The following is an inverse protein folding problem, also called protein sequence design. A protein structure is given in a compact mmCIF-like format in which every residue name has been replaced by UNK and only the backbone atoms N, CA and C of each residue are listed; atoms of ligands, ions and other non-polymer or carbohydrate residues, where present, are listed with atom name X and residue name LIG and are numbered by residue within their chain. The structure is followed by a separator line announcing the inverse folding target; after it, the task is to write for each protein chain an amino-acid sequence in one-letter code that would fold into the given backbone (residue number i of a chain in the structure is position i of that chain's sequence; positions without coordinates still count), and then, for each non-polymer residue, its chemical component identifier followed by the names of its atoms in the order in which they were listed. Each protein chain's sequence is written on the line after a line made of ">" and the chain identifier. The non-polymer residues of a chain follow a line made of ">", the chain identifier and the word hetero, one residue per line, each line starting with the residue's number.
data_IF_701217827734
#
_entry.id   IF_701217827734
#
_cell.length_a   1.000
_cell.length_b   1.000
_cell.length_c   1.000
_cell.angle_alpha   90.00
_cell.angle_beta   90.00
_cell.angle_gamma   90.00
#
_symmetry.space_group_name_H-M   'P 1'
#
loop_
_entity.id
_entity.type
_entity.pdbx_description
1 polymer ?
#
# COMPACT_ATOMS: atom_id res chain seq x y z
N UNK A 1 3.44 -3.21 1.45
CA UNK A 1 5.28 -3.86 1.13
C UNK A 1 4.14 -4.67 0.17
N UNK A 2 5.45 -4.34 -1.16
CA UNK A 2 5.43 -5.27 -2.38
C UNK A 2 6.44 -6.42 -1.99
N UNK A 3 5.77 -7.96 -2.39
CA UNK A 3 6.45 -8.79 -2.41
C UNK A 3 6.47 -9.94 -3.65
N UNK A 4 7.57 -10.98 -3.21
CA UNK A 4 7.22 -11.94 -4.40
C UNK A 4 6.72 -13.37 -3.57
N UNK A 5 5.71 -13.96 -3.66
CA UNK A 5 5.58 -14.73 -3.03
C UNK A 5 4.21 -15.05 -2.79
N UNK A 6 3.53 -15.72 -2.51
CA UNK A 6 1.79 -16.14 -1.59
C UNK A 6 1.89 -16.07 -0.37
N UNK A 7 2.60 -16.62 0.31
CA UNK A 7 3.03 -16.60 1.79
C UNK A 7 3.61 -15.52 2.70
N UNK A 8 3.67 -14.74 1.71
CA UNK A 8 4.53 -13.56 1.87
C UNK A 8 3.44 -12.25 2.89
N UNK A 9 2.64 -12.91 3.79
CA UNK A 9 1.95 -12.12 4.47
C UNK A 9 2.20 -11.65 5.85
N UNK A 10 2.69 -12.36 6.92
CA UNK A 10 3.33 -12.00 8.24
C UNK A 10 4.36 -11.37 8.33
N UNK A 11 4.54 -10.64 9.19
CA UNK A 11 5.62 -9.38 8.94
C UNK A 11 6.73 -9.98 9.07
N UNK A 12 7.26 -10.89 9.68
CA UNK A 12 8.44 -11.89 9.65
C UNK A 12 8.86 -12.10 8.22
N UNK A 13 7.69 -12.85 7.44
CA UNK A 13 7.64 -13.38 6.49
C UNK A 13 7.65 -12.73 5.17
N UNK A 14 7.07 -11.57 5.39
CA UNK A 14 7.46 -10.55 4.38
C UNK A 14 8.27 -9.57 4.19
N UNK A 15 9.26 -9.89 5.18
CA UNK A 15 10.44 -8.41 5.14
C UNK A 15 11.64 -8.76 4.30
N UNK A 16 12.52 -8.00 4.18
CA UNK A 16 13.31 -7.65 3.22
C UNK A 16 14.36 -7.56 3.59
N UNK A 17 15.58 -7.88 3.30
CA UNK A 17 17.16 -7.81 3.48
C UNK A 17 17.38 -6.45 2.38
N UNK A 18 17.93 -5.52 3.02
CA UNK A 18 18.15 -4.22 2.05
C UNK A 18 19.61 -3.32 2.01
N UNK A 19 20.36 -2.81 1.95
CA UNK A 19 21.70 -1.91 1.96
C UNK A 19 21.13 -0.33 1.84
N UNK A 20 22.36 0.55 2.80
CA UNK A 20 21.86 1.48 2.22
C UNK A 20 22.92 2.22 0.94
N UNK A 21 23.40 1.07 0.64
CA UNK A 21 23.92 1.57 -0.79
C UNK A 21 23.29 1.64 -1.85
N UNK A 22 21.81 0.73 -1.63
CA UNK A 22 21.46 0.36 -2.29
C UNK A 22 19.29 1.49 -1.96
N UNK A 23 19.65 2.42 -1.29
CA UNK A 23 18.40 3.13 -0.77
C UNK A 23 19.08 4.80 -0.93
N UNK A 24 17.86 5.57 -1.45
CA UNK A 24 18.11 6.77 -1.48
C UNK A 24 16.87 7.78 -0.73
N UNK A 25 17.21 8.52 0.56
CA UNK A 25 16.45 9.11 1.20
C UNK A 25 16.20 10.31 0.92
N UNK A 26 15.51 10.95 -0.10
CA UNK A 26 15.03 12.59 0.23
C UNK A 26 13.58 13.16 1.01
N UNK A 27 13.61 14.59 1.36
CA UNK A 27 12.25 14.77 1.68
C UNK A 27 11.58 14.61 0.88
N UNK A 28 11.39 14.47 -0.55
CA UNK A 28 10.74 14.59 -1.41
C UNK A 28 10.05 12.86 -2.39
N UNK A 29 11.56 12.41 -1.95
CA UNK A 29 11.34 10.90 -2.40
C UNK A 29 11.88 9.69 -1.45
N UNK A 30 11.64 8.72 -1.72
CA UNK A 30 12.37 7.79 -1.10
C UNK A 30 12.33 6.22 -2.34
N UNK A 31 13.51 5.83 -1.84
CA UNK A 31 13.60 4.56 -2.99
C UNK A 31 14.59 3.39 -2.40
N UNK A 32 14.22 2.36 -2.37
CA UNK A 32 15.23 1.21 -1.76
C UNK A 32 14.79 0.14 -2.59
N UNK A 33 15.97 -0.57 -2.37
CA UNK A 33 15.65 -2.01 -3.81
C UNK A 33 15.56 -3.06 -2.25
N UNK A 34 14.73 -4.43 -2.42
CA UNK A 34 14.41 -5.13 -1.80
C UNK A 34 15.02 -6.64 -1.77
N UNK A 35 15.96 -6.70 -1.19
CA UNK A 35 16.55 -8.17 -2.36
C UNK A 35 16.10 -9.06 -1.88
N UNK A 36 15.07 -9.86 -1.19
CA UNK A 36 14.58 -11.16 -1.03
C UNK A 36 13.55 -11.13 -1.98
N UNK A 37 12.98 -9.79 -2.63
CA UNK A 37 11.97 -9.83 -3.32
C UNK A 37 12.43 -9.57 -4.36
N UNK A 38 13.23 -9.13 -4.85
CA UNK A 38 13.85 -8.34 -6.37
C UNK A 38 13.21 -7.45 -6.96
N UNK A 39 12.74 -6.43 -5.57
CA UNK A 39 11.63 -5.68 -6.37
C UNK A 39 12.58 -4.42 -5.45
N UNK A 40 12.53 -3.26 -6.99
CA UNK A 40 12.82 -1.60 -5.95
C UNK A 40 11.30 -0.67 -5.56
N UNK A 41 11.30 -0.60 -4.63
CA UNK A 41 10.41 0.27 -4.07
C UNK A 41 10.55 2.05 -4.00
N UNK A 42 9.88 2.85 -4.99
CA UNK A 42 9.85 3.96 -4.87
C UNK A 42 8.66 4.47 -4.45
N UNK A 43 8.47 5.89 -3.71
CA UNK A 43 7.61 6.47 -3.21
C UNK A 43 8.06 8.36 -3.33
N UNK A 44 7.01 9.06 -3.45
CA UNK A 44 6.81 10.24 -3.53
C UNK A 44 5.38 11.20 -3.08
N UNK A 45 5.79 12.10 -1.81
CA UNK A 45 4.07 12.64 -1.26
C UNK A 45 3.88 13.97 -1.76
N UNK A 46 2.44 13.70 -1.40
CA UNK A 46 1.74 15.12 -1.52
C UNK A 46 1.67 15.59 -0.12
N UNK A 47 0.47 16.59 0.21
CA UNK A 47 0.09 16.89 1.84
C UNK A 47 -0.56 15.74 2.16
N UNK A 48 -1.70 14.77 1.86
CA UNK A 48 -2.53 14.03 2.08
C UNK A 48 -2.38 12.74 1.71
N UNK A 49 -1.89 12.63 0.12
CA UNK A 49 -1.45 11.08 -1.09
C UNK A 49 0.15 11.17 -0.85
N UNK A 50 0.15 9.83 -1.29
CA UNK A 50 1.07 9.59 -2.07
C UNK A 50 1.35 8.88 -3.47
N UNK A 51 2.37 8.69 -4.37
CA UNK A 51 2.20 8.04 -5.23
C UNK A 51 3.30 7.03 -5.42
N UNK A 52 3.14 5.42 -5.10
CA UNK A 52 4.05 4.68 -5.05
C UNK A 52 4.44 4.09 -6.48
N UNK A 53 5.54 3.35 -6.59
CA UNK A 53 5.76 2.81 -7.78
C UNK A 53 7.05 1.60 -7.51
N UNK A 54 6.42 0.18 -7.93
CA UNK A 54 7.04 -0.79 -7.19
C UNK A 54 7.15 -1.54 -8.93
N UNK A 55 9.17 -1.78 -8.92
CA UNK A 55 9.54 -2.29 -10.46
C UNK A 55 10.01 -4.14 -9.61
N UNK A 56 9.11 -4.84 -10.66
CA UNK A 56 9.00 -6.37 -10.07
C UNK A 56 9.85 -6.95 -11.59
N UNK A 57 10.73 -7.77 -10.57
CA UNK A 57 10.61 -9.25 -11.71
C UNK A 57 9.78 -9.94 -12.68
N UNK A 58 10.41 -10.65 -13.22
CA UNK A 58 9.22 -11.39 -14.08
C UNK A 58 8.72 -12.74 -12.90
N UNK A 59 7.64 -12.56 -12.35
CA UNK A 59 6.96 -13.44 -11.62
C UNK A 59 5.49 -13.81 -11.67
N UNK A 60 4.58 -14.88 -11.71
CA UNK A 60 3.13 -14.99 -11.79
C UNK A 60 2.76 -15.11 -10.12
N UNK A 61 3.75 -14.70 -8.76
CA UNK A 61 3.52 -14.12 -7.39
C UNK A 61 3.23 -13.14 -6.87
N UNK A 62 3.64 -11.96 -7.65
CA UNK A 62 4.25 -10.89 -7.21
C UNK A 62 2.64 -9.93 -6.73
N UNK A 63 3.19 -9.82 -5.65
CA UNK A 63 1.75 -8.95 -4.69
C UNK A 63 2.21 -7.81 -4.06
N UNK A 64 1.21 -7.30 -3.50
CA UNK A 64 1.47 -5.81 -2.43
C UNK A 64 0.66 -6.32 -1.05
N UNK A 65 0.94 -6.19 -0.07
CA UNK A 65 0.34 -6.90 1.09
C UNK A 65 -0.03 -5.26 1.96
N UNK A 66 -1.25 -4.92 2.08
CA UNK A 66 -1.73 -4.05 2.39
C UNK A 66 -2.26 -3.94 4.48
N UNK A 67 -1.23 -3.43 5.33
CA UNK A 67 -1.86 -4.28 6.46
C UNK A 67 -2.14 -2.74 7.39
N UNK A 68 -3.74 -2.61 8.24
CA UNK A 68 -4.31 -1.43 8.65
C UNK A 68 -3.77 -1.75 9.62
N UNK A 69 -2.77 -2.51 10.52
CA UNK A 69 -2.29 -2.80 11.54
C UNK A 69 -3.46 -3.66 12.63
N UNK A 70 -3.23 -4.06 13.86
CA UNK A 70 -3.56 -4.64 14.95
C UNK A 70 -5.03 -3.27 15.87
N UNK A 71 -5.44 -4.04 16.61
CA UNK A 71 -6.81 -3.11 17.51
C UNK A 71 -7.94 -2.62 17.02
N UNK A 72 -7.94 -3.51 16.10
CA UNK A 72 -9.93 -3.24 15.40
C UNK A 72 -9.46 -2.51 14.00
N UNK A 73 -9.68 -3.15 13.05
CA UNK A 73 -9.04 -2.09 11.57
C UNK A 73 -9.81 -2.97 10.59
N UNK A 74 -10.00 -2.61 9.59
CA UNK A 74 -10.99 -2.40 8.57
C UNK A 74 -10.32 -2.44 6.79
N UNK A 75 -10.45 -3.64 6.33
CA UNK A 75 -10.20 -3.75 5.11
C UNK A 75 -11.08 -4.09 4.03
N UNK A 76 -11.47 -3.29 2.57
CA UNK A 76 -12.45 -4.15 1.51
C UNK A 76 -12.19 -3.40 0.05
N UNK A 77 -11.51 -5.23 -0.35
CA UNK A 77 -11.32 -5.05 -2.04
C UNK A 77 -12.48 -4.35 -2.51
N UNK A 78 -12.36 -3.68 -3.51
CA UNK A 78 -13.55 -2.68 -4.49
C UNK A 78 -13.72 -3.46 -5.51
N UNK A 79 -15.26 -3.55 -6.01
CA UNK A 79 -15.53 -3.98 -7.34
C UNK A 79 -14.40 -3.48 -8.24
N UNK A 80 -14.29 -2.55 -8.42
CA UNK A 80 -13.27 -2.38 -9.59
C UNK A 80 -12.10 -3.25 -9.78
N UNK A 81 -11.93 -4.36 -9.13
CA UNK A 81 -10.73 -4.44 -8.84
C UNK A 81 -9.31 -4.08 -9.05
N UNK A 82 -9.35 -2.65 -8.70
CA UNK A 82 -8.42 -1.74 -8.66
C UNK A 82 -8.00 -1.03 -7.31
N UNK A 83 -8.86 -0.78 -6.62
CA UNK A 83 -9.00 0.15 -4.88
C UNK A 83 -9.37 -1.09 -3.69
N UNK A 84 -8.44 -0.61 -3.10
CA UNK A 84 -8.74 -1.57 -1.64
C UNK A 84 -8.94 -0.03 -0.73
N UNK A 85 -9.73 -0.13 0.53
CA UNK A 85 -10.24 0.61 1.09
C UNK A 85 -10.00 0.56 2.41
N UNK A 86 -10.15 1.31 3.63
CA UNK A 86 -9.74 0.31 5.36
C UNK A 86 -9.91 1.75 6.19
N UNK A 87 -9.52 0.97 7.62
CA UNK A 87 -8.95 2.13 8.30
C UNK A 87 -8.08 1.53 9.13
N UNK A 88 -7.04 2.24 10.03
CA UNK A 88 -6.52 1.70 11.11
C UNK A 88 -7.25 2.94 12.20
N UNK A 89 -7.45 1.78 13.22
CA UNK A 89 -7.53 2.55 14.63
C UNK A 89 -6.54 2.65 15.76
N UNK A 90 -5.06 1.78 15.68
CA UNK A 90 -4.02 1.62 16.20
C UNK A 90 -3.73 3.03 16.47
N UNK A 91 -3.48 3.24 17.88
CA UNK A 91 -2.83 4.79 18.33
C UNK A 91 -2.54 4.11 19.82
N UNK A 92 -1.95 5.52 20.25
CA UNK A 92 -1.35 5.26 22.12
C UNK A 92 -1.49 5.67 23.20
N UNK A 93 -3.01 6.30 22.47
CA UNK A 93 -3.80 7.40 23.57
C UNK A 93 -3.96 8.83 23.14
N UNK A 94 -4.67 9.52 23.93
CA UNK A 94 -4.89 10.78 23.48
C UNK A 94 -5.44 10.95 22.05
N UNK A 95 -6.74 10.11 21.89
CA UNK A 95 -7.77 10.25 20.64
C UNK A 95 -9.35 9.68 21.36
N UNK A 96 -10.17 10.52 20.41
CA UNK A 96 -11.34 10.32 21.03
C UNK A 96 -11.72 8.54 20.28
N UNK A 97 -12.74 8.34 21.28
CA UNK A 97 -13.57 6.83 21.14
C UNK A 97 -13.66 6.43 19.67
N UNK A 98 -14.19 7.59 18.52
CA UNK A 98 -14.37 7.30 17.32
C UNK A 98 -13.26 7.27 16.54
N UNK A 99 -11.68 7.31 16.63
CA UNK A 99 -10.63 7.52 15.97
C UNK A 99 -10.38 6.81 15.00
N UNK A 100 -10.20 7.10 14.03
CA UNK A 100 -9.98 5.89 12.68
C UNK A 100 -9.10 6.99 11.32
N UNK A 101 -8.08 6.51 11.05
CA UNK A 101 -7.55 7.16 9.66
C UNK A 101 -8.13 5.96 8.66
N UNK A 102 -8.87 6.48 8.12
CA UNK A 102 -9.23 6.20 6.61
C UNK A 102 -8.79 6.33 5.71
N UNK A 103 -8.11 5.17 4.85
CA UNK A 103 -7.23 5.39 3.66
C UNK A 103 -8.12 4.28 2.48
N UNK A 104 -7.44 4.62 1.23
CA UNK A 104 -7.63 4.49 -0.06
C UNK A 104 -6.19 4.09 -0.67
N UNK A 105 -6.36 2.87 -1.47
CA UNK A 105 -5.37 2.48 -2.25
C UNK A 105 -5.36 1.67 -3.17
N UNK A 106 -5.62 2.35 -4.80
CA UNK A 106 -5.52 1.95 -5.80
C UNK A 106 -4.48 2.07 -7.09
N UNK A 107 -4.35 0.86 -7.73
CA UNK A 107 -3.60 0.30 -8.71
C UNK A 107 -3.86 1.00 -10.18
N UNK A 108 -2.77 1.38 -10.55
CA UNK A 108 -2.62 1.19 -12.08
C UNK A 108 -3.56 0.17 -13.11
N UNK A 109 -3.29 -1.05 -12.54
CA UNK A 109 -3.95 -2.31 -13.23
C UNK A 109 -4.71 -3.13 -12.43
N UNK A 110 -5.63 -4.03 -13.16
CA UNK A 110 -6.61 -5.01 -12.40
C UNK A 110 -5.66 -5.88 -11.55
N UNK A 111 -6.05 -6.34 -10.01
CA UNK A 111 -6.07 -6.95 -9.18
C UNK A 111 -6.39 -8.49 -9.47
N UNK A 112 -5.19 -9.47 -10.18
CA UNK A 112 -6.12 -10.81 -10.45
C UNK A 112 -6.06 -11.73 -9.30
N UNK A 113 -5.82 -11.62 -8.26
CA UNK A 113 -6.46 -12.54 -6.91
C UNK A 113 -6.22 -11.17 -5.61
N UNK A 114 -6.76 -11.88 -4.98
CA UNK A 114 -6.31 -11.47 -3.39
C UNK A 114 -6.87 -12.32 -2.10
N UNK A 115 -6.42 -12.18 -1.02
CA UNK A 115 -6.64 -12.69 -0.06
C UNK A 115 -6.81 -11.81 0.99
N UNK A 116 -7.63 -12.14 2.03
CA UNK A 116 -7.96 -11.17 3.14
C UNK A 116 -7.71 -11.83 4.51
N UNK A 117 -7.43 -11.21 5.61
CA UNK A 117 -6.70 -11.68 7.00
C UNK A 117 -6.97 -11.23 7.95
N UNK A 118 -6.95 -12.13 9.24
CA UNK A 118 -7.22 -11.24 10.08
C UNK A 118 -5.96 -12.22 11.07
N UNK A 119 -4.91 -10.89 11.03
CA UNK A 119 -3.26 -11.35 11.75
C UNK A 119 -3.21 -12.29 10.62
N UNK A 120 -2.64 -13.37 11.44
CA UNK A 120 -2.69 -14.64 10.27
C UNK A 120 -3.17 -15.74 9.40
N UNK A 121 -4.46 -15.47 10.38
CA UNK A 121 -5.47 -16.25 9.57
C UNK A 121 -6.50 -15.29 8.84
N UNK A 122 -6.51 -17.07 6.96
CA UNK A 122 -7.44 -16.12 6.11
C UNK A 122 -8.66 -16.05 6.33
N UNK A 123 -9.12 -14.90 5.67
CA UNK A 123 -10.58 -15.37 6.11
C UNK A 123 -11.63 -14.82 4.53
N UNK A 124 -12.71 -15.73 4.37
CA UNK A 124 -13.45 -15.05 3.35
C UNK A 124 -14.05 -14.03 3.11
N UNK A 125 -14.43 -13.97 1.43
CA UNK A 125 -15.07 -12.22 1.57
C UNK A 125 -14.29 -11.20 0.84
N UNK A 126 -14.88 -10.78 0.76
CA UNK A 126 -13.89 -8.93 -0.10
C UNK A 126 -13.89 -8.28 0.67
N UNK A 127 -14.33 -8.10 2.53
CA UNK A 127 -14.12 -7.28 3.25
C UNK A 127 -14.02 -8.04 4.98
N UNK A 128 -13.05 -7.61 5.64
CA UNK A 128 -13.08 -7.36 6.85
C UNK A 128 -12.95 -6.23 8.13
N UNK A 129 -13.67 -6.26 8.93
CA UNK A 129 -13.64 -5.52 10.05
C UNK A 129 -13.08 -6.82 10.96
N UNK A 130 -11.72 -6.60 11.53
CA UNK A 130 -11.18 -7.69 12.62
C UNK A 130 -10.17 -6.94 13.72
N UNK A 131 -9.68 -7.86 14.27
CA UNK A 131 -8.31 -7.53 15.24
C UNK A 131 -7.21 -6.70 14.32
N UNK A 132 -7.14 -7.70 13.63
CA UNK A 132 -6.03 -7.46 12.56
C UNK A 132 -6.17 -7.40 11.68
N UNK A 133 -6.93 -6.67 10.50
CA UNK A 133 -7.22 -6.66 8.97
C UNK A 133 -6.09 -6.27 8.05
N UNK A 134 -5.46 -7.10 7.26
CA UNK A 134 -4.80 -7.41 5.60
C UNK A 134 -4.99 -7.66 4.69
N UNK A 135 -4.74 -7.14 3.57
CA UNK A 135 -5.33 -7.99 2.12
C UNK A 135 -3.43 -7.84 1.59
N UNK A 136 -3.14 -9.01 1.01
CA UNK A 136 -2.48 -9.24 -0.30
C UNK A 136 -3.40 -9.35 -1.31
N UNK A 137 -2.51 -8.37 -2.20
CA UNK A 137 -3.11 -8.20 -3.98
C UNK A 137 -2.00 -8.86 -4.82
N UNK A 138 -2.56 -9.50 -5.72
CA UNK A 138 -1.67 -10.33 -6.48
C UNK A 138 -1.64 -9.70 -8.06
N UNK A 139 -0.71 -10.18 -8.87
CA UNK A 139 -0.30 -9.61 -9.97
C UNK A 139 0.36 -10.60 -11.07
N UNK A 140 0.43 -10.85 -12.08
CA UNK A 140 1.40 -11.07 -12.73
C UNK A 140 2.33 -9.72 -13.54
N UNK A 141 3.57 -10.39 -13.65
CA UNK A 141 4.84 -9.36 -13.90
C UNK A 141 5.41 -9.55 -14.67
N UNK A 142 6.01 -8.83 -15.76
CA UNK A 142 6.93 -9.11 -16.70
C UNK A 142 8.86 -8.58 -15.69
N UNK A 143 9.25 -8.86 -16.18
CA UNK A 143 11.04 -8.43 -15.61
C UNK A 143 11.03 -6.77 -16.06
N UNK A 144 11.04 -5.89 -14.94
CA UNK A 144 10.87 -4.51 -14.93
C UNK A 144 9.62 -4.36 -14.98
N UNK A 145 8.55 -4.60 -15.04
CA UNK A 145 7.41 -4.04 -15.09
C UNK A 145 7.24 -2.99 -13.79
N UNK A 146 6.78 -2.12 -14.03
CA UNK A 146 5.97 -1.23 -12.81
C UNK A 146 4.30 -1.40 -12.42
N UNK A 147 4.29 -1.50 -11.37
CA UNK A 147 3.22 -1.22 -10.38
C UNK A 147 2.76 0.15 -10.13
N UNK A 148 2.19 0.91 -10.28
CA UNK A 148 2.20 2.45 -9.67
C UNK A 148 0.89 2.08 -8.11
N UNK A 149 0.70 2.55 -7.84
CA UNK A 149 -0.08 2.60 -6.05
C UNK A 149 -0.38 4.33 -6.45
N UNK A 150 -1.48 4.80 -6.28
CA UNK A 150 -2.18 6.14 -5.44
C UNK A 150 -2.80 5.44 -4.63
N UNK A 151 -2.11 6.54 -3.13
CA UNK A 151 -2.99 5.94 -1.67
C UNK A 151 -2.85 7.33 -1.47
N UNK A 152 -3.93 7.52 -0.45
CA UNK A 152 -3.86 9.20 0.55
C UNK A 152 -4.98 8.94 1.99
N UNK A 153 -4.81 9.32 2.41
CA UNK A 153 -5.81 9.59 3.48
C UNK A 153 -6.16 10.46 4.64
N UNK A 154 -7.43 9.99 5.16
CA UNK A 154 -8.06 11.12 6.09
C UNK A 154 -8.73 10.42 7.54
N UNK A 155 -8.68 11.74 8.73
CA UNK A 155 -9.13 11.47 9.72
C UNK A 155 -10.52 11.25 10.16
N UNK A 156 -11.13 11.89 8.16
CA UNK A 156 -12.37 12.43 8.90
C UNK A 156 -13.56 11.24 8.12
N UNK A 157 -13.04 10.91 7.02
CA UNK A 157 -13.83 9.79 6.57
C UNK A 157 -13.60 9.06 4.90
N UNK A 158 -13.53 7.79 4.71
CA UNK A 158 -13.30 7.23 3.49
C UNK A 158 -13.76 8.25 2.30
N UNK A 159 -14.83 9.32 2.07
CA UNK A 159 -14.95 9.74 0.89
C UNK A 159 -14.16 10.95 1.14
N UNK A 160 -13.47 11.55 2.26
CA UNK A 160 -12.47 12.64 2.17
C UNK A 160 -11.09 12.13 2.25
N UNK A 161 -10.97 10.98 2.17
CA UNK A 161 -9.59 9.69 1.66
C UNK A 161 -9.55 10.15 0.56
N UNK A 162 -11.01 9.82 -0.31
CA UNK A 162 -10.85 9.93 -1.73
C UNK A 162 -10.76 11.08 -2.34
N UNK A 163 -11.21 12.41 -2.08
CA UNK A 163 -11.01 13.56 -1.94
C UNK A 163 -9.86 13.54 -1.93
N UNK A 164 -9.19 13.42 -0.88
CA UNK A 164 -7.41 13.95 -0.67
C UNK A 164 -6.58 12.78 -1.89
N UNK A 165 -7.20 11.89 -2.58
CA UNK A 165 -6.11 11.30 -3.23
C UNK A 165 -6.34 12.20 -4.80
N UNK A 166 -7.31 13.06 -4.80
CA UNK A 166 -7.32 13.85 -6.21
C UNK A 166 -5.94 15.06 -5.84
N UNK A 167 -5.58 15.09 -4.68
CA UNK A 167 -3.99 15.51 -4.88
C UNK A 167 -3.00 15.05 -5.99
N UNK A 168 -2.84 13.98 -6.15
CA UNK A 168 -2.41 13.25 -7.13
C UNK A 168 -2.59 13.32 -8.91
N UNK A 169 -4.09 14.18 -8.53
CA UNK A 169 -4.57 14.34 -10.27
C UNK A 169 -4.37 13.47 -11.16
N UNK A 170 -3.77 13.41 -12.33
CA UNK A 170 -3.18 12.65 -13.37
C UNK A 170 -2.00 12.71 -13.82
N UNK A 171 -1.16 13.19 -11.99
CA UNK A 171 0.19 13.29 -12.09
C UNK A 171 0.93 12.13 -12.41
N UNK A 172 1.81 11.86 -13.15
CA UNK A 172 2.81 10.32 -13.11
C UNK A 172 3.58 10.78 -11.87
N UNK A 173 4.50 9.51 -11.75
CA UNK A 173 5.73 9.37 -10.56
C UNK A 173 6.65 10.70 -10.35
N UNK A 174 7.04 10.90 -11.82
CA UNK A 174 8.65 11.76 -11.72
C UNK A 174 7.74 13.22 -11.50
N UNK A 175 6.33 14.02 -12.32
CA UNK A 175 5.79 14.56 -11.89
C UNK A 175 5.49 15.49 -10.42
N UNK A 176 5.12 14.16 -9.78
CA UNK A 176 4.97 14.18 -8.29
C UNK A 176 5.63 14.10 -7.49
N UNK A 177 6.93 13.52 -7.71
CA UNK A 177 8.32 14.03 -7.29
C UNK A 177 8.96 15.13 -6.86
N UNK A 178 9.09 15.92 -8.51
CA UNK A 178 9.01 16.84 -9.21
C UNK A 178 8.38 18.28 -8.62
N UNK A 179 7.03 18.11 -8.24
CA UNK A 179 5.97 19.22 -7.17
C UNK A 179 7.15 18.44 -6.02
N UNK A 180 6.89 17.60 -5.19
CA UNK A 180 7.36 17.74 -4.10
C UNK A 180 8.55 18.14 -3.44
N UNK A 181 9.25 18.22 -4.81
CA UNK A 181 10.75 19.19 -4.89
C UNK A 181 10.95 20.40 -4.50
N UNK A 182 10.15 20.73 -5.14
CA UNK A 182 10.17 22.53 -5.54
C UNK A 182 9.00 23.05 -4.11
N UNK A 183 8.51 22.71 -3.16
CA UNK A 183 7.80 23.04 -2.05
C UNK A 183 9.24 23.30 -1.38
#
# INVERSE_FOLDING_TARGET
>A
MPVRGRDKVDEESRQSWFSHQSEEARPYYYSVYLADHDIKAEIAPTERAAIMRFTFPESDESGVVIDAFDRGSYIRVMHDKRTVVGYTTRNSGGVPDNFKNWFIVRFDRKIRDFQIYDGTKPVEGEQLVGEHALVRVGFETRRGEQVTVRAASSFISQMQAVQNLEELGKDDFETVKAKAQAR
#
